data_IF_705312102153
#
_entry.id   IF_705312102153
#
_cell.length_a   1.000
_cell.length_b   1.000
_cell.length_c   1.000
_cell.angle_alpha   90.00
_cell.angle_beta   90.00
_cell.angle_gamma   90.00
#
_symmetry.space_group_name_H-M   'P 1'
#
loop_
_entity.id
_entity.type
_entity.pdbx_description
1 polymer ?
#
# COMPACT_ATOMS: atom_id res chain seq x y z
N UNK A 1 -16.73 -12.15 -12.81
CA UNK A 1 -17.53 -11.24 -12.44
C UNK A 1 -16.41 -9.85 -12.70
N UNK A 2 -17.72 -9.10 -13.78
CA UNK A 2 -17.01 -7.57 -13.89
C UNK A 2 -16.56 -6.82 -12.48
N UNK A 3 -17.37 -7.25 -11.50
CA UNK A 3 -16.48 -6.25 -10.20
C UNK A 3 -15.44 -6.46 -10.09
N UNK A 4 -15.25 -7.86 -10.07
CA UNK A 4 -13.61 -7.90 -9.85
C UNK A 4 -12.42 -7.68 -11.26
N UNK A 5 -12.79 -7.18 -11.80
CA UNK A 5 -12.13 -6.95 -13.07
C UNK A 5 -11.97 -5.14 -12.99
N UNK A 6 -12.63 -4.77 -12.45
CA UNK A 6 -12.85 -3.40 -12.15
C UNK A 6 -11.92 -3.12 -10.77
N UNK A 7 -12.23 -3.70 -9.63
CA UNK A 7 -11.37 -3.56 -8.51
C UNK A 7 -9.91 -3.93 -8.90
N UNK A 8 -9.54 -4.99 -9.56
CA UNK A 8 -8.50 -5.18 -10.54
C UNK A 8 -7.82 -4.43 -10.84
N UNK A 9 -8.46 -3.11 -11.71
CA UNK A 9 -8.10 -2.51 -12.46
C UNK A 9 -7.89 -0.80 -11.70
N UNK A 10 -8.45 -0.70 -10.31
CA UNK A 10 -8.55 0.51 -9.78
C UNK A 10 -7.59 0.09 -8.47
N UNK A 11 -7.35 -0.65 -8.74
CA UNK A 11 -5.74 -1.36 -7.12
C UNK A 11 -4.39 -0.68 -7.89
N UNK A 12 -4.58 -1.52 -9.11
CA UNK A 12 -3.29 -1.11 -10.16
C UNK A 12 -3.12 0.40 -9.78
N UNK A 13 -3.97 1.14 -10.39
CA UNK A 13 -3.62 2.55 -10.33
C UNK A 13 -3.47 3.47 -9.31
N UNK A 14 -4.19 2.95 -7.99
CA UNK A 14 -3.56 3.12 -6.43
C UNK A 14 -2.15 2.64 -6.32
N UNK A 15 -2.13 1.34 -6.55
CA UNK A 15 -0.64 1.06 -6.59
C UNK A 15 0.02 1.88 -7.01
N UNK A 16 0.70 1.86 -8.55
CA UNK A 16 1.12 2.79 -9.38
C UNK A 16 1.30 4.24 -9.23
N UNK A 17 -0.11 4.75 -8.36
CA UNK A 17 0.49 6.20 -7.56
C UNK A 17 0.80 6.53 -6.66
N UNK A 18 0.84 5.20 -5.36
CA UNK A 18 1.37 5.06 -4.12
C UNK A 18 2.50 4.44 -3.84
N UNK A 19 2.97 3.71 -4.93
CA UNK A 19 4.00 2.83 -4.90
C UNK A 19 5.44 3.03 -4.57
N UNK A 20 5.62 4.64 -4.82
CA UNK A 20 7.15 5.42 -4.76
C UNK A 20 7.26 6.07 -3.23
N UNK A 21 6.10 6.79 -2.53
CA UNK A 21 5.88 7.13 -1.45
C UNK A 21 5.62 6.06 -0.26
N UNK A 22 4.80 4.72 -0.29
CA UNK A 22 4.76 3.61 0.71
C UNK A 22 6.18 3.54 0.62
N UNK A 23 7.11 3.44 -0.53
CA UNK A 23 8.35 2.49 -0.06
C UNK A 23 9.35 3.69 0.24
N UNK A 24 9.29 5.04 0.17
CA UNK A 24 9.60 5.92 0.59
C UNK A 24 9.92 5.48 2.61
N UNK A 25 8.55 5.70 2.82
CA UNK A 25 8.21 5.90 3.80
C UNK A 25 8.57 4.42 4.81
N UNK A 26 8.37 3.69 4.06
CA UNK A 26 8.86 2.32 4.42
C UNK A 26 9.98 1.94 4.38
N UNK A 27 11.07 2.64 3.62
CA UNK A 27 12.75 2.91 3.64
C UNK A 27 13.04 3.85 5.06
N UNK A 28 12.49 4.51 5.65
CA UNK A 28 12.59 5.53 6.66
C UNK A 28 12.49 4.82 7.79
N UNK A 29 11.61 3.89 7.99
CA UNK A 29 11.05 2.55 9.07
C UNK A 29 11.94 2.19 9.27
N UNK A 30 12.69 1.19 8.14
CA UNK A 30 13.66 0.48 8.58
C UNK A 30 14.95 0.40 8.18
N UNK A 31 15.61 1.86 8.76
CA UNK A 31 16.61 2.58 8.58
C UNK A 31 17.52 2.22 7.33
N UNK A 32 16.79 2.25 6.87
CA UNK A 32 17.16 2.22 5.04
C UNK A 32 17.77 0.88 4.37
N UNK A 33 17.54 -0.19 5.44
CA UNK A 33 17.53 -1.43 5.12
C UNK A 33 16.84 -1.94 3.49
N UNK A 34 17.15 -2.00 2.73
CA UNK A 34 16.33 -2.22 1.66
C UNK A 34 15.52 -3.37 1.57
N UNK A 35 16.44 -4.40 1.98
CA UNK A 35 15.04 -5.72 2.01
C UNK A 35 14.14 -5.79 3.21
N UNK A 36 14.50 -4.93 4.28
CA UNK A 36 13.47 -4.39 5.10
C UNK A 36 12.47 -3.59 4.88
N UNK A 37 12.62 -2.80 3.72
CA UNK A 37 11.74 -2.11 3.10
C UNK A 37 10.91 -2.55 2.20
N UNK A 38 11.65 -3.24 1.13
CA UNK A 38 10.64 -4.16 0.28
C UNK A 38 9.57 -5.21 1.45
N UNK A 39 10.02 -6.04 2.19
CA UNK A 39 8.88 -6.72 3.13
C UNK A 39 7.64 -6.07 4.08
N UNK A 40 8.12 -4.50 4.17
CA UNK A 40 6.85 -3.78 4.54
C UNK A 40 6.35 -3.49 3.49
N UNK A 41 6.62 -2.94 2.21
CA UNK A 41 6.38 -2.56 0.71
C UNK A 41 5.20 -3.37 0.10
N UNK A 42 5.49 -4.93 0.77
CA UNK A 42 4.62 -6.07 -0.11
C UNK A 42 3.54 -6.36 0.99
N UNK A 43 4.04 -6.55 2.06
CA UNK A 43 3.23 -6.50 3.56
C UNK A 43 1.42 -5.74 3.27
N UNK A 44 2.28 -3.49 2.81
CA UNK A 44 1.38 -2.94 2.82
C UNK A 44 0.70 -3.17 1.91
N UNK A 45 1.16 -3.34 0.42
CA UNK A 45 -0.29 -3.80 -0.77
C UNK A 45 -0.78 -5.18 -0.57
N UNK A 46 -0.03 -5.81 0.23
CA UNK A 46 -1.17 -6.91 0.45
C UNK A 46 -2.31 -6.60 1.25
N UNK A 47 -1.91 -6.18 2.10
CA UNK A 47 -2.99 -5.34 3.22
C UNK A 47 -4.12 -4.84 2.17
N UNK A 48 -4.05 -3.91 1.55
CA UNK A 48 -4.66 -2.94 0.53
C UNK A 48 -5.75 -3.83 0.00
N UNK A 49 -5.08 -5.15 -0.58
CA UNK A 49 -5.47 -5.78 -1.68
C UNK A 49 -6.57 -6.34 -0.78
N UNK A 50 -6.52 -6.82 0.34
CA UNK A 50 -7.57 -7.84 1.38
C UNK A 50 -8.65 -6.81 1.53
N UNK A 51 -8.59 -5.34 2.13
CA UNK A 51 -9.09 -4.25 2.47
C UNK A 51 -9.77 -3.36 1.54
N UNK A 52 -8.96 -3.61 0.03
CA UNK A 52 -9.51 -2.44 -1.15
C UNK A 52 -10.93 -1.87 -1.04
N UNK A 53 -12.18 -2.81 -1.06
CA UNK A 53 -13.49 -2.55 -1.17
C UNK A 53 -14.03 -1.70 0.46
N UNK A 54 -12.89 -1.90 1.60
CA UNK A 54 -13.59 -1.08 2.58
C UNK A 54 -13.08 0.12 2.81
N UNK A 55 -11.67 0.79 2.22
CA UNK A 55 -11.13 2.07 2.05
C UNK A 55 -11.49 3.27 1.07
N UNK A 56 -12.36 3.76 1.39
CA UNK A 56 -12.87 5.20 0.47
C UNK A 56 -11.80 5.72 -0.32
N UNK A 57 -11.74 5.79 -1.88
CA UNK A 57 -10.96 5.94 -2.15
C UNK A 57 -9.83 7.53 -2.12
N UNK A 58 -10.69 8.83 -1.41
CA UNK A 58 -10.29 9.82 -0.90
C UNK A 58 -9.51 9.35 0.25
N UNK A 59 -9.69 8.68 0.37
CA UNK A 59 -8.97 8.35 1.98
C UNK A 59 -7.60 7.20 2.19
N UNK A 60 -7.50 6.90 0.34
CA UNK A 60 -6.75 5.81 0.29
C UNK A 60 -5.18 6.20 0.61
N UNK A 61 -4.95 7.22 0.47
CA UNK A 61 -3.68 7.69 0.42
C UNK A 61 -2.82 7.96 1.91
N UNK A 62 -4.01 8.37 2.90
CA UNK A 62 -3.35 8.32 4.54
C UNK A 62 -3.65 7.27 5.01
N UNK A 63 -4.54 5.98 4.32
CA UNK A 63 -4.75 5.08 4.48
C UNK A 63 -3.25 4.47 4.54
N UNK A 64 -2.25 4.32 3.49
CA UNK A 64 -1.61 3.63 2.71
C UNK A 64 -0.16 4.48 3.88
N UNK A 65 -0.47 5.55 4.35
CA UNK A 65 0.43 6.09 5.28
C UNK A 65 0.47 5.32 6.36
N UNK A 66 -0.76 5.36 6.79
CA UNK A 66 -0.73 4.84 8.27
C UNK A 66 -0.63 3.09 8.37
N UNK A 67 -0.36 2.40 7.47
CA UNK A 67 -0.82 1.46 7.54
C UNK A 67 0.94 0.70 7.38
N UNK A 68 1.05 1.73 6.05
CA UNK A 68 3.04 1.60 6.04
C UNK A 68 3.79 1.74 7.67
N UNK A 69 3.73 2.99 8.48
CA UNK A 69 4.25 3.44 9.74
C UNK A 69 3.62 1.88 10.88
N UNK A 70 2.44 1.53 10.78
CA UNK A 70 2.06 0.41 11.48
C UNK A 70 2.52 -0.63 11.21
N UNK A 71 2.86 -1.08 10.41
CA UNK A 71 3.20 -2.13 9.82
C UNK A 71 4.72 -2.26 9.85
N UNK A 72 5.47 -1.41 9.77
CA UNK A 72 7.00 -1.17 10.18
C UNK A 72 7.34 -1.21 11.79
N UNK A 73 6.33 -0.79 12.38
CA UNK A 73 6.62 -0.51 13.84
C UNK A 73 6.36 -2.43 14.81
#
# INVERSE_FOLDING_TARGET
MSFQNKNKKEFENVYHKNKFNVYRIAMDYSGSHKESAEEIFQEVFLKLYTHFDTVDEEYMAAWLVTTTKNTAI
#
